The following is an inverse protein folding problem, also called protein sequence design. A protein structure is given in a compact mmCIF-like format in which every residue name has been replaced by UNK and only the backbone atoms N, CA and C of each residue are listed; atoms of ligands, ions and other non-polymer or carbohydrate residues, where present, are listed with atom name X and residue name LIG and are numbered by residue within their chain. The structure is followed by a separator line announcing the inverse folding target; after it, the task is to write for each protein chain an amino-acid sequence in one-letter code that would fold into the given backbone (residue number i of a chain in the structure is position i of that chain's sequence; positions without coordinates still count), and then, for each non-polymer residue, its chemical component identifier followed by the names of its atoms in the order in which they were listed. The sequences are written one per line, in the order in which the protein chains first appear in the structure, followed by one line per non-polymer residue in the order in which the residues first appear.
data_IF_723747787490
#
_entry.id   IF_723747787490
#
_cell.length_a   1.000
_cell.length_b   1.000
_cell.length_c   1.000
_cell.angle_alpha   90.00
_cell.angle_beta   90.00
_cell.angle_gamma   90.00
#
_symmetry.space_group_name_H-M   'P 1'
#
loop_
_entity.id
_entity.type
_entity.pdbx_description
1 polymer ?
#
# COMPACT_ATOMS: atom_id res chain seq x y z
N UNK A 1 -10.52 -1.72 52.24
CA UNK A 1 -10.07 -1.91 50.97
C UNK A 1 -10.90 -1.59 50.21
N UNK A 2 -11.22 -0.86 49.43
CA UNK A 2 -11.93 -0.70 47.93
C UNK A 2 -11.53 -1.16 46.87
N UNK A 3 -11.59 -2.01 46.27
CA UNK A 3 -11.29 -2.50 45.39
C UNK A 3 -11.95 -1.55 44.30
N UNK A 4 -11.28 -1.05 43.68
CA UNK A 4 -11.40 0.31 42.13
C UNK A 4 -11.02 -0.83 41.38
N UNK A 5 -12.64 -0.98 40.77
CA UNK A 5 -12.63 -1.99 39.02
C UNK A 5 -13.09 -0.92 38.40
N UNK A 6 -12.51 -0.56 37.59
CA UNK A 6 -12.07 -0.27 36.35
C UNK A 6 -12.68 -0.30 35.53
N UNK A 7 -14.20 -0.01 35.42
CA UNK A 7 -14.81 -0.51 34.14
C UNK A 7 -13.90 0.03 32.65
N UNK A 8 -14.08 -0.61 31.53
CA UNK A 8 -13.45 0.03 30.60
C UNK A 8 -14.36 0.46 29.56
N UNK A 9 -13.61 1.70 29.72
CA UNK A 9 -14.63 2.92 28.79
C UNK A 9 -14.34 2.68 27.42
N UNK A 10 -15.61 2.45 27.45
CA UNK A 10 -16.19 1.82 25.64
C UNK A 10 -16.20 2.47 24.87
N UNK A 11 -15.79 3.71 25.02
CA UNK A 11 -15.92 5.23 23.98
C UNK A 11 -14.25 5.53 23.19
N UNK A 12 -13.25 4.63 23.95
CA UNK A 12 -11.77 4.73 23.60
C UNK A 12 -11.94 3.53 22.28
N UNK A 13 -12.39 2.19 22.68
CA UNK A 13 -12.69 1.32 21.44
C UNK A 13 -12.86 1.72 20.24
N UNK A 14 -14.23 2.65 20.25
CA UNK A 14 -14.78 2.58 18.87
C UNK A 14 -13.58 3.94 18.17
N UNK A 15 -12.55 4.48 18.94
CA UNK A 15 -11.68 5.49 18.40
C UNK A 15 -10.79 4.96 17.70
N UNK A 16 -10.44 3.76 18.59
CA UNK A 16 -9.25 2.72 17.56
C UNK A 16 -9.84 2.18 16.14
N UNK A 17 -11.24 1.90 16.30
CA UNK A 17 -11.16 1.31 15.00
C UNK A 17 -11.26 2.16 13.73
N UNK A 18 -11.74 3.29 14.13
CA UNK A 18 -11.79 4.68 13.20
C UNK A 18 -10.63 4.91 12.58
N UNK A 19 -9.48 4.89 13.65
CA UNK A 19 -8.08 5.05 13.61
C UNK A 19 -7.66 4.00 12.38
N UNK A 20 -8.20 2.90 12.75
CA UNK A 20 -7.49 1.35 11.84
C UNK A 20 -8.18 1.61 10.85
N UNK A 21 -8.72 2.19 10.37
CA UNK A 21 -10.09 2.27 9.04
C UNK A 21 -9.17 3.04 8.37
N UNK A 22 -8.93 4.48 9.23
CA UNK A 22 -7.92 5.27 9.03
C UNK A 22 -6.73 4.85 8.27
N UNK A 23 -5.67 4.20 8.98
CA UNK A 23 -4.35 3.57 8.48
C UNK A 23 -4.65 2.86 7.26
N UNK A 24 -5.58 1.90 7.76
CA UNK A 24 -5.73 0.86 6.32
C UNK A 24 -5.64 1.52 4.62
N UNK A 25 -6.97 2.85 4.98
CA UNK A 25 -7.24 3.38 3.59
C UNK A 25 -5.76 4.24 3.33
N UNK A 26 -4.71 4.54 4.27
CA UNK A 26 -4.07 5.54 3.66
C UNK A 26 -2.88 4.90 3.30
N UNK A 27 -2.75 3.16 3.56
CA UNK A 27 -1.58 2.29 2.80
C UNK A 27 -2.19 2.56 1.51
N UNK A 28 -3.15 2.77 0.79
CA UNK A 28 -3.06 3.27 -0.71
C UNK A 28 -2.58 4.27 -1.30
N UNK A 29 -2.46 5.24 -0.38
CA UNK A 29 -1.80 7.11 -0.21
C UNK A 29 -0.75 6.81 -0.10
N UNK A 30 0.06 6.31 -0.26
CA UNK A 30 1.48 6.03 0.29
C UNK A 30 2.54 7.77 0.10
N UNK A 31 1.88 8.35 -0.99
CA UNK A 31 2.70 9.28 -1.36
C UNK A 31 2.30 10.99 -0.24
N UNK A 32 1.01 10.68 0.24
CA UNK A 32 0.97 11.79 1.48
C UNK A 32 1.93 11.60 2.72
N UNK A 33 2.50 10.37 3.16
CA UNK A 33 3.62 10.28 3.96
C UNK A 33 4.86 10.57 3.44
N UNK A 34 5.57 11.01 2.13
CA UNK A 34 6.56 11.23 1.43
C UNK A 34 7.08 12.44 2.07
N UNK A 35 8.48 12.91 2.06
CA UNK A 35 9.09 13.95 2.94
C UNK A 35 9.32 14.64 1.56
N UNK A 36 9.56 14.42 0.42
CA UNK A 36 10.05 14.98 -0.69
C UNK A 36 8.89 16.19 -1.60
N UNK A 37 9.67 17.30 -1.53
CA UNK A 37 8.72 18.53 -1.75
C UNK A 37 9.08 19.19 -3.19
N UNK A 38 9.29 18.16 -4.18
CA UNK A 38 9.36 18.70 -5.84
C UNK A 38 8.06 18.64 -6.25
N UNK A 39 8.11 19.98 -7.41
CA UNK A 39 6.49 20.26 -7.95
C UNK A 39 5.58 19.09 -8.28
N UNK A 40 6.52 18.34 -9.66
CA UNK A 40 5.76 16.98 -9.74
C UNK A 40 4.99 16.20 -8.31
N UNK A 41 5.76 15.77 -7.28
CA UNK A 41 5.23 15.37 -6.01
C UNK A 41 3.99 15.87 -5.08
N UNK A 42 4.19 17.21 -5.02
CA UNK A 42 3.77 18.15 -4.28
C UNK A 42 2.02 18.03 -5.19
N UNK A 43 2.15 18.21 -6.68
CA UNK A 43 0.52 18.19 -7.13
C UNK A 43 0.12 16.58 -7.25
N UNK A 44 0.82 15.70 -7.04
CA UNK A 44 0.72 14.32 -7.11
C UNK A 44 -0.17 14.44 -5.59
N UNK A 45 0.40 15.22 -4.55
CA UNK A 45 0.19 15.11 -3.31
C UNK A 45 -1.10 15.11 -2.77
N UNK A 46 -1.33 16.41 -3.51
CA UNK A 46 -2.54 17.32 -3.66
C UNK A 46 -3.79 16.72 -4.03
N UNK A 47 -3.73 16.00 -5.61
CA UNK A 47 -4.63 15.10 -6.08
C UNK A 47 -4.77 13.85 -5.13
N UNK A 48 -3.73 13.27 -4.56
CA UNK A 48 -4.08 12.29 -3.59
C UNK A 48 -4.76 12.31 -2.43
N UNK A 49 -4.43 14.01 -1.87
CA UNK A 49 -5.04 14.16 -0.26
C UNK A 49 -6.43 14.22 -0.92
N UNK A 50 -6.88 14.90 -1.96
CA UNK A 50 -8.21 14.82 -2.22
C UNK A 50 -9.07 13.97 -2.53
N UNK A 51 -8.48 12.70 -3.14
CA UNK A 51 -9.03 11.67 -3.08
C UNK A 51 -9.28 10.73 -2.21
N UNK A 52 -8.10 10.80 -1.19
CA UNK A 52 -8.23 9.81 -0.05
C UNK A 52 -9.63 10.71 0.93
N UNK A 53 -9.21 12.42 0.99
CA UNK A 53 -10.91 12.93 1.82
C UNK A 53 -12.21 12.35 0.82
N UNK A 54 -12.38 12.55 -0.08
CA UNK A 54 -13.85 11.96 -0.36
C UNK A 54 -14.03 10.58 -0.48
N UNK A 55 -12.77 9.69 -0.67
CA UNK A 55 -12.96 7.66 0.07
C UNK A 55 -12.95 7.85 1.66
N UNK A 56 -12.54 8.62 1.89
CA UNK A 56 -12.62 8.76 3.86
C UNK A 56 -14.15 9.40 3.89
N UNK A 57 -14.71 10.52 3.18
CA UNK A 57 -15.59 11.00 3.67
C UNK A 57 -17.15 10.19 3.81
N UNK A 58 -16.67 9.73 2.41
CA UNK A 58 -17.55 8.53 2.21
C UNK A 58 -17.83 7.51 3.03
N UNK A 59 -16.88 6.78 3.20
CA UNK A 59 -16.84 5.41 4.31
C UNK A 59 -17.32 6.01 5.78
N UNK A 60 -16.49 6.73 6.28
CA UNK A 60 -16.78 7.27 7.53
C UNK A 60 -18.05 8.37 7.82
N UNK A 61 -18.57 8.96 7.00
CA UNK A 61 -19.54 9.83 7.14
C UNK A 61 -19.14 11.17 7.89
N UNK A 62 -17.56 11.00 8.60
CA UNK A 62 -16.88 12.24 8.70
C UNK A 62 -16.49 13.16 7.44
N UNK A 63 -17.36 14.77 8.09
CA UNK A 63 -16.87 15.49 6.64
C UNK A 63 -15.07 16.33 7.14
N UNK A 64 -14.44 15.69 6.92
CA UNK A 64 -12.70 16.27 7.26
C UNK A 64 -12.36 16.90 5.89
N UNK A 65 -12.01 17.93 6.30
CA UNK A 65 -11.44 18.80 5.28
C UNK A 65 -9.96 18.03 4.60
N UNK A 66 -9.29 18.46 4.09
CA UNK A 66 -7.51 18.31 3.39
C UNK A 66 -6.67 18.63 4.43
N UNK A 67 -7.20 19.58 5.19
CA UNK A 67 -6.10 20.35 6.12
C UNK A 67 -6.11 19.33 6.99
N UNK A 68 -7.43 19.24 7.31
CA UNK A 68 -7.44 18.28 9.15
C UNK A 68 -7.01 16.89 8.75
N UNK A 69 -7.05 16.23 7.53
CA UNK A 69 -6.63 14.95 7.56
C UNK A 69 -4.81 14.88 7.52
N UNK A 70 -4.28 16.27 6.86
CA UNK A 70 -3.14 16.12 7.25
C UNK A 70 -2.68 16.29 8.22
N UNK A 71 -3.34 16.97 9.02
CA UNK A 71 -3.28 17.44 10.60
C UNK A 71 -3.27 16.18 11.29
N UNK A 72 -4.56 15.59 11.11
CA UNK A 72 -4.66 13.94 11.84
C UNK A 72 -3.40 13.09 11.82
N UNK A 73 -2.84 13.17 10.49
CA UNK A 73 -1.65 12.19 10.18
C UNK A 73 -0.14 12.72 10.99
N UNK A 74 -0.52 13.85 10.84
CA UNK A 74 0.91 14.47 11.57
C UNK A 74 1.01 14.29 13.11
N UNK A 75 -0.56 14.33 13.89
CA UNK A 75 -0.85 13.52 14.58
C UNK A 75 -0.49 12.75 15.12
N UNK A 76 -0.91 11.36 14.22
CA UNK A 76 -0.46 10.39 14.26
C UNK A 76 1.18 10.21 14.84
N UNK A 77 1.64 10.95 13.31
CA UNK A 77 3.15 10.90 14.01
C UNK A 77 3.47 11.19 15.07
N UNK A 78 3.47 12.19 15.50
CA UNK A 78 3.61 12.89 16.46
C UNK A 78 3.42 12.01 17.62
N UNK A 79 2.32 11.19 17.76
CA UNK A 79 1.77 10.22 19.32
C UNK A 79 2.72 8.98 18.84
N UNK A 80 2.86 8.87 17.49
CA UNK A 80 3.86 7.51 17.70
C UNK A 80 5.54 7.98 17.39
N UNK A 81 5.87 8.95 17.61
CA UNK A 81 7.34 9.48 18.10
C UNK A 81 7.60 9.16 19.45
N UNK A 82 6.25 10.12 20.29
CA UNK A 82 6.68 9.79 21.50
C UNK A 82 6.36 8.56 22.48
N UNK A 83 5.71 7.52 21.61
CA UNK A 83 5.87 6.21 22.42
C UNK A 83 7.31 5.87 21.98
N UNK A 84 8.06 5.72 20.76
CA UNK A 84 9.04 5.17 19.93
C UNK A 84 10.33 5.85 21.04
N UNK A 85 10.01 7.58 21.55
CA UNK A 85 11.40 8.12 22.05
C UNK A 85 11.91 6.95 22.74
N UNK A 86 13.03 6.76 22.56
CA UNK A 86 14.27 5.63 23.53
C UNK A 86 14.71 6.73 24.03
N UNK A 87 14.74 7.52 23.93
CA UNK A 87 15.86 8.76 25.36
C UNK A 87 14.46 8.63 26.44
N UNK A 88 13.24 8.87 25.94
CA UNK A 88 12.15 8.95 27.10
C UNK A 88 11.01 7.40 27.64
N UNK A 89 11.59 6.59 27.26
CA UNK A 89 10.59 5.36 27.53
C UNK A 89 11.92 4.90 28.61
N UNK A 90 13.16 4.87 28.60
CA UNK A 90 13.58 4.18 29.76
C UNK A 90 13.90 2.78 29.61
N UNK A 91 14.22 1.55 30.44
CA UNK A 91 14.22 0.13 29.90
C UNK A 91 12.60 -0.52 30.08
N UNK A 92 11.57 0.39 29.98
CA UNK A 92 10.68 -0.55 29.76
C UNK A 92 10.03 -0.71 28.40
N UNK A 93 9.62 -1.61 28.49
CA UNK A 93 8.57 -2.43 27.13
C UNK A 93 7.93 -1.73 26.24
N UNK A 94 7.93 -0.71 24.72
CA UNK A 94 7.20 -0.43 24.46
C UNK A 94 6.02 -1.39 23.89
N UNK A 95 4.61 -0.61 24.49
CA UNK A 95 3.48 -1.38 23.48
C UNK A 95 2.82 -0.46 22.81
N UNK A 96 2.82 -0.89 21.48
CA UNK A 96 2.24 -0.23 20.46
C UNK A 96 0.60 -0.91 20.78
N UNK A 97 -0.54 -0.06 20.08
CA UNK A 97 -1.80 -0.75 19.80
C UNK A 97 -1.56 -0.83 18.19
N UNK A 98 -2.18 -1.63 17.83
CA UNK A 98 -2.57 -2.22 16.49
C UNK A 98 -2.58 -1.03 14.94
N UNK A 99 -3.30 0.08 15.22
CA UNK A 99 -3.33 0.93 14.11
C UNK A 99 -2.19 1.41 14.48
N UNK A 100 -1.40 1.56 15.80
CA UNK A 100 0.03 2.44 15.61
C UNK A 100 1.16 1.44 15.01
N UNK A 101 0.85 -0.10 15.53
CA UNK A 101 1.65 -1.18 14.45
C UNK A 101 1.87 -1.22 13.26
N UNK A 102 0.34 -0.89 12.32
CA UNK A 102 -0.16 -0.88 11.04
C UNK A 102 0.77 0.58 10.34
N UNK A 103 0.52 2.24 11.24
CA UNK A 103 1.17 3.18 10.78
C UNK A 103 2.54 3.04 11.07
N UNK A 104 2.86 2.82 11.87
CA UNK A 104 4.36 3.04 12.28
C UNK A 104 5.39 1.84 10.88
N UNK A 105 4.89 0.79 10.43
CA UNK A 105 5.15 0.17 9.28
C UNK A 105 5.25 1.00 8.40
N UNK A 106 4.03 1.38 8.17
CA UNK A 106 4.06 2.28 6.91
C UNK A 106 4.64 3.63 6.72
N UNK A 107 4.97 4.11 7.70
CA UNK A 107 5.75 5.57 7.98
C UNK A 107 7.08 5.11 7.77
N UNK A 108 7.72 3.99 8.88
CA UNK A 108 9.27 3.84 8.48
C UNK A 108 9.48 2.93 7.42
N UNK A 109 8.90 2.10 6.56
CA UNK A 109 9.12 1.13 5.38
C UNK A 109 9.78 2.15 4.20
N UNK A 110 10.30 3.49 4.40
CA UNK A 110 11.19 4.25 3.71
C UNK A 110 12.16 4.49 4.73
N UNK A 111 12.74 3.51 4.78
CA UNK A 111 14.72 4.11 5.08
C UNK A 111 14.55 5.49 6.37
N UNK A 112 15.05 5.12 7.29
CA UNK A 112 15.40 6.24 7.88
C UNK A 112 16.78 6.51 7.60
N UNK A 113 17.40 7.75 7.02
CA UNK A 113 18.82 7.04 6.36
C UNK A 113 20.02 8.39 7.52
N UNK A 114 19.28 8.01 8.99
CA UNK A 114 20.34 8.99 9.99
C UNK A 114 21.10 7.70 10.33
N UNK A 115 20.77 6.67 10.44
CA UNK A 115 21.29 5.15 11.57
C UNK A 115 21.51 4.29 10.77
N UNK A 116 22.34 4.36 9.11
CA UNK A 116 23.33 3.86 8.44
C UNK A 116 24.47 4.93 9.03
N UNK A 117 25.44 4.40 10.25
CA UNK A 117 26.38 5.07 10.63
C UNK A 117 26.91 4.36 9.45
N UNK A 118 28.03 5.19 8.47
CA UNK A 118 28.41 4.88 7.31
C UNK A 118 29.72 3.73 8.03
N UNK A 119 30.30 2.76 8.18
CA UNK A 119 31.29 2.37 8.99
C UNK A 119 32.93 2.87 8.54
N UNK A 120 33.15 3.58 9.22
CA UNK A 120 34.29 4.99 9.33
C UNK A 120 34.20 5.75 9.53
N UNK A 121 32.69 6.72 10.19
CA UNK A 121 33.21 8.07 10.94
C UNK A 121 33.42 7.94 12.37
N UNK A 122 34.87 8.20 12.38
CA UNK A 122 35.68 8.30 13.64
C UNK A 122 35.07 9.66 13.98
N UNK A 123 34.36 9.57 15.37
CA UNK A 123 34.19 10.39 16.41
C UNK A 123 35.62 10.79 17.05
N UNK A 124 35.94 12.11 16.99
CA UNK A 124 37.35 12.60 17.34
C UNK A 124 36.98 12.76 18.87
N UNK A 125 37.00 11.88 20.04
CA UNK A 125 36.82 12.18 21.47
C UNK A 125 37.34 11.53 22.14
N UNK A 126 38.59 12.05 23.01
CA UNK A 126 39.59 10.76 24.09
C UNK A 126 39.99 9.84 24.07
N UNK A 127 41.19 9.95 24.06
CA UNK A 127 42.09 8.63 24.41
C UNK A 127 41.51 7.20 25.50
N UNK A 128 41.27 6.37 25.07
CA UNK A 128 41.74 4.58 25.81
C UNK A 128 42.27 4.20 24.68
N UNK A 129 43.75 3.80 24.78
CA UNK A 129 44.58 2.49 24.42
C UNK A 129 43.79 1.20 24.48
N UNK A 130 43.72 0.95 23.44
CA UNK A 130 43.13 -1.22 23.23
C UNK A 130 43.78 -1.24 22.29
N UNK A 131 44.88 -2.19 22.75
CA UNK A 131 45.48 -2.95 21.97
C UNK A 131 44.31 -3.92 20.71
N UNK A 132 44.90 -3.55 19.33
CA UNK A 132 44.44 -3.76 18.64
C UNK A 132 45.14 -5.15 17.89
N UNK A 133 44.95 -6.35 18.27
CA UNK A 133 45.17 -7.64 17.53
C UNK A 133 44.42 -7.90 16.15
N UNK A 134 45.21 -7.42 15.48
CA UNK A 134 44.77 -7.92 13.68
C UNK A 134 44.59 -9.34 13.24
N UNK A 135 43.62 -9.85 13.27
CA UNK A 135 43.56 -11.23 12.49
C UNK A 135 42.53 -11.06 10.85
N UNK A 136 43.00 -10.66 9.80
CA UNK A 136 42.30 -10.76 8.28
C UNK A 136 41.88 -12.56 8.27
N UNK A 137 40.96 -12.76 8.36
CA UNK A 137 40.28 -13.65 7.11
C UNK A 137 38.97 -13.72 6.48
N UNK A 138 38.79 -12.89 5.48
CA UNK A 138 37.60 -13.42 4.89
C UNK A 138 36.67 -13.09 4.95
N UNK A 139 35.89 -11.82 4.68
CA UNK A 139 34.30 -12.02 4.70
C UNK A 139 34.05 -10.91 3.50
N UNK A 140 34.19 -11.14 2.18
CA UNK A 140 33.75 -10.23 1.14
C UNK A 140 32.56 -10.42 0.99
N UNK A 141 31.66 -9.34 1.43
CA UNK A 141 30.42 -9.32 1.42
C UNK A 141 30.58 -8.13 -0.07
N UNK A 142 30.40 -8.44 -1.04
CA UNK A 142 30.04 -8.07 -2.26
C UNK A 142 28.98 -7.41 -2.03
N UNK A 143 28.94 -6.43 -2.61
CA UNK A 143 27.81 -5.54 -2.31
C UNK A 143 27.01 -5.17 -3.63
N UNK A 144 26.48 -6.26 -4.09
CA UNK A 144 25.49 -6.55 -5.44
C UNK A 144 24.61 -5.67 -5.22
N UNK A 145 24.41 -4.62 -6.57
CA UNK A 145 23.49 -3.73 -6.42
C UNK A 145 21.91 -4.11 -6.08
N UNK A 146 21.51 -3.57 -5.02
CA UNK A 146 20.05 -3.84 -4.75
C UNK A 146 19.10 -3.23 -5.81
N UNK A 147 19.51 -2.31 -6.28
CA UNK A 147 18.80 -1.48 -7.01
C UNK A 147 18.71 -2.12 -8.54
N UNK A 148 19.37 -3.10 -8.83
CA UNK A 148 19.32 -4.21 -10.27
C UNK A 148 18.08 -5.25 -10.40
N UNK A 149 18.59 -5.91 -9.26
CA UNK A 149 17.27 -6.57 -8.64
C UNK A 149 16.17 -6.14 -8.18
N UNK A 150 15.33 -5.36 -7.93
CA UNK A 150 14.28 -4.71 -7.34
C UNK A 150 13.62 -4.07 -9.00
N UNK A 151 14.90 -3.84 -10.03
CA UNK A 151 14.16 -3.62 -11.45
C UNK A 151 14.24 -4.60 -12.12
N UNK A 152 14.79 -5.72 -12.14
CA UNK A 152 14.34 -6.99 -12.66
C UNK A 152 13.42 -7.45 -11.94
N UNK A 153 13.03 -7.41 -10.71
CA UNK A 153 11.67 -7.73 -10.08
C UNK A 153 10.56 -6.87 -10.63
N UNK A 154 10.81 -6.15 -10.69
CA UNK A 154 9.87 -4.79 -11.17
C UNK A 154 9.30 -5.02 -12.62
N UNK A 155 10.53 -5.32 -13.72
CA UNK A 155 9.92 -5.71 -14.76
C UNK A 155 9.50 -6.73 -15.09
N UNK A 156 9.75 -7.81 -14.40
CA UNK A 156 9.21 -9.22 -14.18
C UNK A 156 7.95 -8.95 -14.14
N UNK A 157 7.53 -8.43 -13.18
CA UNK A 157 6.29 -8.15 -12.33
C UNK A 157 5.07 -7.78 -13.65
N UNK A 158 5.54 -6.39 -14.43
CA UNK A 158 5.24 -5.93 -15.36
C UNK A 158 4.99 -6.74 -16.23
N UNK A 159 5.71 -7.46 -16.82
CA UNK A 159 5.98 -8.45 -17.73
C UNK A 159 4.86 -9.95 -17.67
N UNK A 160 4.29 -9.73 -16.55
CA UNK A 160 3.68 -10.66 -15.57
C UNK A 160 2.21 -10.66 -16.03
N UNK A 161 1.83 -9.13 -15.77
CA UNK A 161 0.59 -8.19 -15.25
C UNK A 161 0.74 -8.11 -17.18
N UNK A 162 1.01 -7.83 -18.30
CA UNK A 162 0.85 -7.80 -19.50
C UNK A 162 0.24 -9.08 -19.95
N UNK A 163 1.42 -10.14 -19.63
CA UNK A 163 0.60 -11.50 -20.39
C UNK A 163 -0.65 -11.96 -20.00
N UNK A 164 -0.62 -11.73 -18.23
CA UNK A 164 -2.16 -11.82 -17.75
C UNK A 164 -3.36 -11.29 -18.59
N UNK A 165 -2.93 -10.25 -18.93
CA UNK A 165 -3.92 -9.19 -19.85
C UNK A 165 -4.22 -9.16 -20.93
N UNK A 166 -3.02 -9.48 -21.70
CA UNK A 166 -3.52 -9.99 -22.93
C UNK A 166 -4.20 -11.65 -23.32
N UNK A 167 -3.73 -12.66 -22.15
CA UNK A 167 -4.53 -13.41 -21.74
C UNK A 167 -6.50 -13.67 -21.77
N UNK A 168 -6.76 -12.41 -21.16
CA UNK A 168 -7.94 -12.21 -20.64
C UNK A 168 -8.65 -11.72 -21.83
N UNK A 169 -7.85 -10.42 -22.87
CA UNK A 169 -8.32 -10.05 -23.80
C UNK A 169 -8.46 -11.17 -24.92
N UNK A 170 -7.66 -11.93 -25.07
CA UNK A 170 -7.77 -13.63 -25.75
C UNK A 170 -9.16 -13.96 -25.72
N UNK A 171 -9.28 -14.42 -24.35
CA UNK A 171 -10.22 -15.05 -24.08
C UNK A 171 -11.65 -14.11 -23.86
N UNK A 172 -11.77 -12.87 -24.02
CA UNK A 172 -12.98 -12.36 -24.00
C UNK A 172 -13.13 -12.05 -25.79
N UNK A 173 -12.40 -11.94 -26.27
CA UNK A 173 -12.33 -12.23 -28.02
C UNK A 173 -12.99 -13.42 -28.37
N UNK A 174 -12.93 -14.84 -27.80
CA UNK A 174 -13.04 -15.58 -28.20
C UNK A 174 -14.31 -16.59 -27.90
N UNK A 175 -14.54 -15.54 -26.30
CA UNK A 175 -16.41 -15.55 -26.21
C UNK A 175 -17.14 -15.06 -26.95
N UNK A 176 -16.93 -13.66 -27.79
CA UNK A 176 -17.67 -12.77 -27.99
C UNK A 176 -17.76 -13.18 -29.82
N UNK A 177 -16.79 -14.41 -29.99
CA UNK A 177 -16.35 -14.83 -31.76
C UNK A 177 -17.95 -16.11 -30.98
N UNK A 178 -17.57 -16.60 -30.09
CA UNK A 178 -18.50 -17.47 -30.05
C UNK A 178 -20.21 -17.52 -30.02
N UNK A 179 -20.40 -16.25 -29.08
CA UNK A 179 -21.80 -15.88 -29.51
C UNK A 179 -22.40 -15.44 -30.68
N UNK A 180 -21.35 -14.61 -31.15
CA UNK A 180 -22.08 -14.49 -32.36
C UNK A 180 -22.04 -15.74 -33.51
N UNK A 181 -21.51 -16.51 -33.35
CA UNK A 181 -21.17 -17.64 -34.11
C UNK A 181 -22.74 -18.44 -33.65
N UNK A 182 -23.08 -18.66 -32.05
CA UNK A 182 -24.53 -18.94 -31.84
C UNK A 182 -25.35 -18.04 -32.30
N UNK A 183 -25.88 -16.44 -32.53
CA UNK A 183 -26.54 -15.70 -32.70
C UNK A 183 -26.69 -16.27 -35.09
N UNK A 184 -25.61 -16.18 -35.13
CA UNK A 184 -25.79 -16.76 -36.41
C UNK A 184 -26.60 -17.86 -37.25
N UNK A 185 -26.07 -19.06 -36.22
CA UNK A 185 -26.90 -19.97 -36.38
C UNK A 185 -28.28 -20.35 -36.09
N UNK A 186 -28.54 -19.43 -34.99
CA UNK A 186 -29.91 -19.42 -34.86
C UNK A 186 -30.87 -18.41 -36.14
N UNK A 187 -30.51 -17.49 -36.77
CA UNK A 187 -30.68 -16.68 -38.15
C UNK A 187 -31.12 -17.68 -39.13
N UNK A 188 -30.21 -18.75 -39.34
CA UNK A 188 -29.89 -19.30 -40.22
C UNK A 188 -31.50 -20.43 -40.01
N UNK A 189 -31.57 -20.71 -38.84
CA UNK A 189 -32.58 -21.67 -38.77
C UNK A 189 -33.96 -21.02 -39.21
N UNK A 190 -33.87 -19.74 -38.68
CA UNK A 190 -35.23 -18.81 -39.20
C UNK A 190 -35.18 -18.62 -40.77
N UNK A 191 -34.58 -18.07 -41.19
CA UNK A 191 -34.33 -18.37 -42.59
C UNK A 191 -34.92 -19.70 -42.80
N UNK A 192 -34.00 -21.06 -42.94
CA UNK A 192 -34.46 -22.22 -43.21
C UNK A 192 -35.79 -22.73 -42.66
N UNK A 193 -36.53 -22.12 -41.82
CA UNK A 193 -37.99 -22.02 -41.50
C UNK A 193 -38.99 -21.51 -42.26
N UNK A 194 -38.37 -20.21 -42.56
CA UNK A 194 -39.16 -19.42 -43.47
C UNK A 194 -39.28 -19.71 -45.04
N UNK A 195 -38.03 -20.14 -45.73
CA UNK A 195 -38.44 -20.47 -46.94
C UNK A 195 -38.75 -21.83 -47.23
N UNK A 196 -38.75 -23.02 -45.97
CA UNK A 196 -39.48 -24.20 -46.25
C UNK A 196 -40.92 -23.46 -45.87
N UNK A 197 -41.32 -22.58 -45.60
CA UNK A 197 -43.39 -22.43 -45.31
C UNK A 197 -43.57 -21.96 -46.66
N UNK A 198 -42.64 -20.71 -47.16
CA UNK A 198 -42.74 -20.17 -48.69
C UNK A 198 -42.70 -21.06 -49.40
N UNK A 199 -42.07 -22.56 -49.64
CA UNK A 199 -42.04 -23.11 -50.69
C UNK A 199 -43.72 -24.54 -50.45
N UNK A 200 -44.32 -24.14 -48.88
CA UNK A 200 -45.73 -25.35 -49.32
C UNK A 200 -46.21 -23.98 -49.74
N UNK A 201 -45.84 -23.21 -49.55
CA UNK A 201 -47.43 -22.48 -50.03
C UNK A 201 -47.10 -22.09 -51.69
N UNK A 202 -46.36 -22.21 -51.89
CA UNK A 202 -46.05 -22.16 -53.72
C UNK A 202 -46.27 -23.24 -54.29
N UNK A 203 -46.96 -24.37 -53.69
CA UNK A 203 -47.29 -25.70 -54.24
C UNK A 203 -48.74 -25.71 -54.03
N UNK A 204 -49.31 -25.00 -53.83
CA UNK A 204 -51.14 -24.71 -54.30
C UNK A 204 -51.43 -23.99 -55.30
#
# INVERSE_FOLDING_TARGET
MSSDEEMPNQEESQNEDLQLAFVTMLEDYKIILDKKMTPPVKSAKDKALKEFTETYNRNTKQNLDAKQVLKKVNNMKSKIKNITDMKKTGNRKIKLNEWQKKFFKLWNGSENPVIQQVPGGVTAGTSQDVDISLTDEENQIHFCDDKELMTKLRKKLLLQQINTAAAQEKAAIAQEKADLAVERAAGAVEQFVEDYFARQQASF
#
